data_IF_882927513760
#
_entry.id   IF_882927513760
#
_cell.length_a   1.000
_cell.length_b   1.000
_cell.length_c   1.000
_cell.angle_alpha   90.00
_cell.angle_beta   90.00
_cell.angle_gamma   90.00
#
_symmetry.space_group_name_H-M   'P 1'
#
loop_
_entity.id
_entity.type
_entity.pdbx_description
1 polymer ?
#
# COMPACT_ATOMS: atom_id res chain seq x y z
N UNK A 1 -24.50 -30.12 -33.44
CA UNK A 1 -25.71 -29.22 -33.29
C UNK A 1 -25.25 -27.76 -33.29
N UNK A 2 -25.54 -27.35 -34.39
CA UNK A 2 -25.35 -25.81 -34.70
C UNK A 2 -25.51 -24.70 -33.72
N UNK A 3 -24.58 -24.65 -32.86
CA UNK A 3 -25.26 -23.27 -31.92
C UNK A 3 -25.90 -21.78 -32.52
N UNK A 4 -26.74 -21.43 -32.03
CA UNK A 4 -27.50 -20.39 -32.30
C UNK A 4 -26.03 -19.43 -32.93
N UNK A 5 -25.76 -18.95 -34.24
CA UNK A 5 -24.78 -18.12 -34.66
C UNK A 5 -24.98 -16.25 -34.13
N UNK A 6 -26.21 -16.42 -33.40
CA UNK A 6 -26.37 -14.79 -32.92
C UNK A 6 -25.84 -15.14 -31.49
N UNK A 7 -26.00 -15.87 -30.51
CA UNK A 7 -25.31 -16.35 -29.30
C UNK A 7 -23.27 -16.16 -29.61
N UNK A 8 -23.01 -16.66 -30.31
CA UNK A 8 -21.36 -16.63 -31.12
C UNK A 8 -21.28 -15.28 -31.39
N UNK A 9 -22.18 -14.77 -32.08
CA UNK A 9 -21.79 -12.91 -32.59
C UNK A 9 -21.71 -12.41 -31.39
N UNK A 10 -22.60 -12.42 -30.41
CA UNK A 10 -22.70 -11.33 -29.54
C UNK A 10 -21.19 -12.01 -28.55
N UNK A 11 -21.02 -13.29 -28.36
CA UNK A 11 -19.61 -13.34 -27.05
C UNK A 11 -18.52 -13.05 -28.30
N UNK A 12 -18.36 -12.78 -29.55
CA UNK A 12 -17.35 -12.12 -30.43
C UNK A 12 -17.33 -10.59 -29.39
N UNK A 13 -18.39 -9.89 -29.86
CA UNK A 13 -18.72 -8.47 -29.92
C UNK A 13 -18.50 -8.35 -28.55
N UNK A 14 -18.84 -9.17 -27.42
CA UNK A 14 -18.62 -8.75 -25.97
C UNK A 14 -16.66 -8.39 -25.51
N UNK A 15 -16.51 -9.79 -26.26
CA UNK A 15 -15.40 -9.53 -25.81
C UNK A 15 -14.06 -8.42 -26.84
N UNK A 16 -14.65 -8.14 -27.91
CA UNK A 16 -14.16 -7.14 -28.29
C UNK A 16 -14.09 -5.81 -27.42
N UNK A 17 -15.30 -5.77 -27.06
CA UNK A 17 -15.67 -4.24 -26.15
C UNK A 17 -14.64 -4.12 -25.09
N UNK A 18 -15.07 -5.52 -24.23
CA UNK A 18 -14.35 -5.87 -23.11
C UNK A 18 -12.81 -5.76 -23.32
N UNK A 19 -12.10 -6.38 -24.04
CA UNK A 19 -10.42 -5.52 -24.74
C UNK A 19 -10.38 -3.76 -24.84
N UNK A 20 -11.09 -3.82 -25.90
CA UNK A 20 -11.64 -1.55 -26.20
C UNK A 20 -10.89 -1.31 -24.61
N UNK A 21 -12.07 -1.60 -23.96
CA UNK A 21 -12.30 -0.92 -22.59
C UNK A 21 -11.29 -1.23 -21.60
N UNK A 22 -10.47 -2.48 -21.67
CA UNK A 22 -8.94 -2.50 -20.55
C UNK A 22 -8.01 -2.11 -21.52
N UNK A 23 -7.93 -2.06 -22.75
CA UNK A 23 -7.01 -1.22 -23.24
C UNK A 23 -6.79 0.26 -23.64
N UNK A 24 -8.12 0.71 -23.45
CA UNK A 24 -8.57 2.25 -23.59
C UNK A 24 -8.35 2.62 -21.89
N UNK A 25 -7.56 1.83 -21.09
CA UNK A 25 -7.04 2.45 -19.25
C UNK A 25 -7.05 3.97 -19.33
N UNK A 26 -5.61 4.34 -20.27
CA UNK A 26 -5.57 5.70 -20.34
C UNK A 26 -6.88 6.79 -20.30
N UNK A 27 -7.60 6.57 -20.80
CA UNK A 27 -8.66 7.70 -21.37
C UNK A 27 -9.90 7.68 -20.05
N UNK A 28 -9.95 6.67 -19.18
CA UNK A 28 -10.26 6.15 -18.50
C UNK A 28 -11.03 7.34 -17.51
N UNK A 29 -12.42 8.33 -16.85
CA UNK A 29 -12.50 9.31 -16.02
C UNK A 29 -11.94 8.87 -14.94
N UNK A 30 -11.26 10.49 -14.04
CA UNK A 30 -10.60 9.52 -12.88
C UNK A 30 -11.18 9.47 -11.94
N UNK A 31 -12.44 8.85 -11.34
CA UNK A 31 -13.31 8.27 -10.96
C UNK A 31 -13.10 6.66 -10.92
N UNK A 32 -13.33 6.21 -12.09
CA UNK A 32 -13.45 4.65 -12.52
C UNK A 32 -11.67 4.13 -12.06
N UNK A 33 -10.75 5.06 -12.38
CA UNK A 33 -9.24 4.70 -12.19
C UNK A 33 -9.57 4.35 -10.55
N UNK A 34 -9.65 5.87 -9.46
CA UNK A 34 -9.74 5.60 -8.42
C UNK A 34 -10.52 3.97 -7.95
N UNK A 35 -11.59 3.92 -8.54
CA UNK A 35 -12.33 3.12 -8.27
C UNK A 35 -12.00 1.48 -8.14
N UNK A 36 -11.29 1.15 -9.83
CA UNK A 36 -10.52 -0.02 -9.46
C UNK A 36 -9.40 -0.76 -8.85
N UNK A 37 -8.32 0.99 -8.33
CA UNK A 37 -7.74 0.76 -7.29
C UNK A 37 -7.95 0.29 -6.34
N UNK A 38 -9.63 0.69 -5.61
CA UNK A 38 -9.65 0.75 -4.34
C UNK A 38 -10.24 -0.84 -4.06
N UNK A 39 -11.20 -1.15 -5.54
CA UNK A 39 -11.57 -2.76 -5.46
C UNK A 39 -10.50 -3.27 -5.29
N UNK A 40 -9.24 -3.54 -6.27
CA UNK A 40 -7.65 -4.21 -5.95
C UNK A 40 -7.32 -4.31 -5.07
N UNK A 41 -7.32 -3.06 -4.29
CA UNK A 41 -6.72 -3.24 -3.09
C UNK A 41 -7.75 -4.18 -1.55
N UNK A 42 -9.38 -3.52 -1.78
CA UNK A 42 -9.77 -4.20 -0.70
C UNK A 42 -9.83 -5.76 -1.17
N UNK A 43 -10.11 -6.23 -2.00
CA UNK A 43 -9.89 -7.80 -2.90
C UNK A 43 -9.00 -8.14 -2.31
N UNK A 44 -7.75 -7.79 -2.56
CA UNK A 44 -6.35 -8.47 -1.65
C UNK A 44 -6.51 -8.16 -0.57
N UNK A 45 -6.56 -7.20 0.31
CA UNK A 45 -6.78 -6.97 1.83
C UNK A 45 -7.78 -8.24 2.02
N UNK A 46 -9.17 -8.68 1.81
CA UNK A 46 -10.28 -9.14 1.95
C UNK A 46 -9.43 -10.39 1.75
N UNK A 47 -8.64 -11.18 0.21
CA UNK A 47 -8.45 -12.37 0.64
C UNK A 47 -7.32 -12.87 1.26
N UNK A 48 -6.44 -11.52 1.69
CA UNK A 48 -5.19 -11.46 2.97
C UNK A 48 -5.48 -11.92 4.04
N UNK A 49 -6.51 -11.24 4.88
CA UNK A 49 -7.29 -11.98 5.68
C UNK A 49 -8.14 -13.24 5.59
N UNK A 50 -8.50 -13.55 4.83
CA UNK A 50 -9.22 -15.09 4.60
C UNK A 50 -8.12 -15.89 4.85
N UNK A 51 -6.99 -15.58 3.90
CA UNK A 51 -5.86 -16.91 4.31
C UNK A 51 -5.11 -16.65 5.75
N UNK A 52 -5.11 -15.28 5.98
CA UNK A 52 -4.51 -15.07 7.65
C UNK A 52 -5.80 -15.85 8.83
N UNK A 53 -6.81 -15.74 8.83
CA UNK A 53 -7.32 -16.67 9.48
C UNK A 53 -7.94 -17.97 9.15
N UNK A 54 -7.62 -18.45 7.97
CA UNK A 54 -7.52 -20.04 7.68
C UNK A 54 -6.12 -20.34 8.37
N UNK A 55 -5.61 -20.10 8.54
CA UNK A 55 -4.11 -20.31 9.02
C UNK A 55 -4.20 -20.65 10.46
N UNK A 56 -4.49 -19.51 10.72
CA UNK A 56 -5.01 -19.48 12.43
C UNK A 56 -5.63 -20.35 12.97
N UNK A 57 -7.04 -20.77 12.38
CA UNK A 57 -7.56 -21.18 12.81
C UNK A 57 -6.80 -23.09 12.80
N UNK A 58 -6.56 -22.81 11.75
CA UNK A 58 -5.94 -24.42 11.31
C UNK A 58 -4.82 -24.79 12.39
N UNK A 59 -3.56 -23.40 13.01
CA UNK A 59 -2.85 -23.32 13.48
C UNK A 59 -3.25 -23.69 15.19
N UNK A 60 -4.66 -23.00 15.55
CA UNK A 60 -5.11 -23.38 17.08
C UNK A 60 -5.77 -24.64 16.81
N UNK A 61 -6.34 -25.26 16.28
CA UNK A 61 -7.16 -26.90 16.34
C UNK A 61 -6.21 -27.88 16.11
N UNK A 62 -4.92 -27.19 15.13
CA UNK A 62 -3.47 -28.27 14.99
C UNK A 62 -3.02 -28.50 16.66
N UNK A 63 -2.85 -27.30 17.50
CA UNK A 63 -2.70 -27.40 18.91
C UNK A 63 -3.63 -28.54 19.60
N UNK A 64 -4.84 -28.24 19.29
CA UNK A 64 -5.72 -29.70 20.35
C UNK A 64 -5.29 -31.01 19.75
N UNK A 65 -4.84 -31.01 18.38
CA UNK A 65 -4.64 -31.91 17.71
C UNK A 65 -5.66 -32.21 16.92
N UNK A 66 -6.00 -31.35 15.94
CA UNK A 66 -7.38 -31.77 14.80
C UNK A 66 -6.51 -31.17 13.60
N UNK A 67 -6.44 -31.49 12.24
CA UNK A 67 -6.31 -30.64 11.10
C UNK A 67 -7.71 -29.93 10.56
N UNK A 68 -7.70 -29.14 10.77
CA UNK A 68 -9.08 -28.08 10.61
C UNK A 68 -8.79 -27.62 9.41
N UNK A 69 -8.93 -28.12 8.14
CA UNK A 69 -9.53 -26.82 6.96
C UNK A 69 -10.52 -25.92 6.57
N UNK A 70 -10.46 -24.96 6.89
CA UNK A 70 -11.65 -23.83 5.86
C UNK A 70 -11.50 -24.16 4.59
N UNK A 71 -12.21 -24.16 3.68
CA UNK A 71 -12.26 -24.41 2.34
C UNK A 71 -10.81 -25.14 1.98
N UNK A 72 -10.56 -26.27 2.13
CA UNK A 72 -9.85 -27.11 1.53
C UNK A 72 -9.20 -27.17 0.22
N UNK A 73 -9.82 -26.82 -0.42
CA UNK A 73 -9.68 -26.68 -2.14
C UNK A 73 -10.00 -25.29 -3.02
N UNK A 74 -9.95 -24.38 -1.77
CA UNK A 74 -10.29 -23.01 -2.70
C UNK A 74 -8.96 -22.67 -3.12
N UNK A 75 -7.63 -23.03 -3.05
CA UNK A 75 -6.36 -22.98 -3.70
C UNK A 75 -6.19 -23.96 -5.07
N UNK A 76 -7.02 -25.10 -5.12
CA UNK A 76 -6.65 -26.06 -6.05
C UNK A 76 -7.01 -25.46 -7.26
N UNK A 77 -6.28 -25.51 -8.17
CA UNK A 77 -5.97 -24.46 -9.19
C UNK A 77 -6.76 -25.81 -10.72
N UNK A 78 -6.59 -26.78 -10.41
CA UNK A 78 -7.85 -28.18 -11.53
C UNK A 78 -9.23 -28.27 -11.34
N UNK A 79 -9.35 -27.64 -10.06
CA UNK A 79 -10.85 -27.36 -9.80
C UNK A 79 -11.60 -26.39 -10.85
N UNK A 80 -13.09 -26.30 -10.70
CA UNK A 80 -14.26 -25.93 -11.36
C UNK A 80 -13.92 -24.73 -9.78
N UNK A 81 -14.39 -22.80 -10.29
CA UNK A 81 -14.63 -22.11 -9.28
C UNK A 81 -15.40 -22.91 -8.24
N UNK A 82 -17.11 -23.16 -9.13
CA UNK A 82 -17.47 -23.98 -8.27
C UNK A 82 -17.52 -25.13 -7.11
N UNK A 83 -16.70 -25.76 -7.93
CA UNK A 83 -16.03 -27.40 -7.32
C UNK A 83 -15.32 -26.99 -5.86
N UNK A 84 -14.51 -25.84 -6.25
CA UNK A 84 -13.71 -25.14 -4.99
C UNK A 84 -13.89 -24.83 -3.82
N UNK A 85 -15.43 -24.55 -3.87
CA UNK A 85 -16.29 -24.04 -2.63
C UNK A 85 -16.77 -25.18 -1.80
N UNK A 86 -16.51 -26.82 -1.97
CA UNK A 86 -17.02 -27.85 -1.66
C UNK A 86 -16.06 -28.99 -2.19
N UNK A 87 -15.72 -29.58 -0.44
CA UNK A 87 -16.44 -29.53 1.11
C UNK A 87 -15.98 -27.79 1.53
N UNK A 88 -16.83 -27.41 2.54
CA UNK A 88 -16.58 -25.96 2.86
C UNK A 88 -15.60 -26.30 4.34
N UNK A 89 -15.75 -27.30 4.81
CA UNK A 89 -14.70 -27.75 5.85
C UNK A 89 -14.15 -29.52 5.95
N UNK A 90 -12.43 -28.98 6.40
CA UNK A 90 -12.23 -30.95 6.41
C UNK A 90 -11.86 -31.06 8.04
N UNK A 91 -12.56 -31.74 8.58
CA UNK A 91 -11.92 -31.91 9.95
C UNK A 91 -11.53 -33.38 9.85
N UNK A 92 -10.14 -33.65 10.69
CA UNK A 92 -9.45 -34.69 10.81
C UNK A 92 -8.29 -34.70 11.50
N UNK A 93 -8.40 -36.25 12.56
CA UNK A 93 -7.76 -36.48 13.68
C UNK A 93 -6.39 -36.51 13.54
N UNK A 94 -5.15 -35.96 14.10
CA UNK A 94 -4.05 -35.60 13.61
C UNK A 94 -3.00 -37.08 14.17
N UNK A 95 -2.33 -37.62 13.44
CA UNK A 95 -1.32 -38.53 13.79
C UNK A 95 -0.56 -38.55 14.94
N UNK A 96 -0.47 -39.65 15.54
CA UNK A 96 0.57 -39.83 16.91
C UNK A 96 1.85 -39.57 16.70
N UNK A 97 1.91 -39.60 15.17
CA UNK A 97 3.71 -39.53 14.94
C UNK A 97 3.80 -37.80 15.14
N UNK A 98 2.53 -37.14 15.13
CA UNK A 98 3.02 -35.46 15.17
C UNK A 98 2.78 -34.60 16.49
N UNK A 99 2.77 -35.53 17.25
CA UNK A 99 2.82 -35.23 18.97
C UNK A 99 3.95 -34.50 19.27
N UNK A 100 5.02 -34.84 18.25
CA UNK A 100 6.30 -34.52 18.92
C UNK A 100 6.26 -32.51 18.28
N UNK A 101 5.76 -32.76 16.91
CA UNK A 101 5.93 -31.21 16.52
C UNK A 101 4.81 -30.26 17.27
N UNK A 102 4.15 -30.93 18.21
CA UNK A 102 3.28 -29.92 18.94
C UNK A 102 4.08 -29.74 20.07
N UNK A 103 4.42 -30.70 20.64
CA UNK A 103 5.39 -30.39 22.07
C UNK A 103 6.72 -29.22 21.50
N UNK A 104 6.81 -29.06 20.79
CA UNK A 104 8.16 -27.93 19.64
C UNK A 104 7.45 -26.92 19.52
N UNK A 105 6.38 -27.03 18.81
CA UNK A 105 5.90 -25.65 18.75
C UNK A 105 5.28 -24.71 20.01
N UNK A 106 4.71 -26.00 21.07
CA UNK A 106 4.34 -25.69 22.23
C UNK A 106 5.88 -24.49 23.22
N UNK A 107 6.51 -25.65 23.10
CA UNK A 107 8.30 -25.10 23.48
C UNK A 107 8.36 -23.61 22.58
N UNK A 108 8.39 -23.81 22.33
CA UNK A 108 9.10 -22.49 20.79
C UNK A 108 7.92 -21.45 20.84
N UNK A 109 6.66 -21.62 21.33
CA UNK A 109 5.58 -20.56 21.58
C UNK A 109 5.91 -20.06 22.60
N UNK A 110 6.05 -21.16 24.42
CA UNK A 110 6.77 -20.51 24.99
C UNK A 110 7.71 -19.85 25.41
N UNK A 111 8.59 -19.93 24.57
CA UNK A 111 10.09 -19.49 24.41
C UNK A 111 10.13 -17.87 23.76
N UNK A 112 9.08 -17.84 23.02
CA UNK A 112 8.48 -16.42 21.99
C UNK A 112 7.75 -16.13 23.21
N UNK A 113 7.18 -16.46 23.89
CA UNK A 113 6.63 -15.40 25.46
C UNK A 113 7.11 -15.28 25.91
N UNK A 114 8.21 -15.89 26.29
CA UNK A 114 9.31 -15.05 27.21
C UNK A 114 10.36 -14.43 26.92
N UNK A 115 10.63 -14.27 25.43
CA UNK A 115 11.43 -13.70 24.70
C UNK A 115 10.96 -12.39 24.46
N UNK A 116 9.53 -12.41 24.33
CA UNK A 116 8.50 -11.41 24.01
C UNK A 116 8.26 -10.46 25.21
N UNK A 117 8.43 -11.05 26.56
CA UNK A 117 8.23 -10.98 27.50
C UNK A 117 9.47 -9.71 28.05
N UNK A 118 10.66 -10.43 27.74
CA UNK A 118 12.37 -10.02 28.10
C UNK A 118 13.01 -8.81 26.72
N UNK A 119 11.91 -8.58 25.84
CA UNK A 119 12.42 -7.47 24.99
C UNK A 119 11.69 -6.56 25.36
N UNK A 120 12.88 -5.06 25.56
CA UNK A 120 11.83 -3.97 25.76
C UNK A 120 11.50 -3.72 24.39
N UNK A 121 10.09 -3.92 24.51
CA UNK A 121 9.30 -3.47 22.97
C UNK A 121 8.73 -2.41 23.14
N UNK A 122 8.83 -1.21 22.50
CA UNK A 122 8.43 -0.08 22.37
C UNK A 122 7.20 0.41 22.04
N UNK A 123 6.06 -0.53 22.94
CA UNK A 123 4.60 -0.84 22.56
C UNK A 123 3.90 -0.10 23.61
N UNK A 124 4.67 0.23 25.12
CA UNK A 124 4.60 1.19 26.00
C UNK A 124 4.47 2.93 25.15
N UNK A 125 5.60 2.81 24.38
CA UNK A 125 6.23 4.25 23.97
C UNK A 125 4.93 4.78 22.95
N UNK A 126 4.53 3.42 22.06
CA UNK A 126 3.49 3.76 21.11
C UNK A 126 1.58 4.00 21.28
N UNK A 127 1.71 2.76 22.64
CA UNK A 127 0.79 2.97 23.61
C UNK A 127 0.28 4.62 24.21
N UNK A 128 1.46 4.89 24.60
CA UNK A 128 1.34 6.46 25.71
C UNK A 128 1.09 7.01 24.23
N UNK A 129 2.18 7.58 23.05
CA UNK A 129 1.81 8.52 21.70
C UNK A 129 -0.02 8.28 21.40
N UNK A 130 -0.45 7.15 21.42
CA UNK A 130 -1.68 6.44 21.12
C UNK A 130 -2.49 7.25 21.57
N UNK A 131 -2.37 7.59 23.15
CA UNK A 131 -3.50 7.82 24.29
C UNK A 131 -3.08 9.47 24.07
N UNK A 132 -1.90 9.95 23.72
CA UNK A 132 -1.87 11.20 23.78
C UNK A 132 -2.53 11.76 22.85
N UNK A 133 -2.31 11.01 21.25
CA UNK A 133 -2.90 11.93 20.11
C UNK A 133 -4.50 11.85 20.09
N UNK A 134 -5.17 10.70 21.42
CA UNK A 134 -6.72 10.48 21.95
C UNK A 134 -6.86 11.34 22.33
N UNK A 135 -6.81 12.30 23.37
CA UNK A 135 -6.46 12.81 24.51
C UNK A 135 -6.44 14.04 23.60
N UNK A 136 -5.11 14.31 23.00
CA UNK A 136 -5.61 15.97 22.31
C UNK A 136 -6.32 16.30 21.00
N UNK A 137 -6.88 14.80 20.44
CA UNK A 137 -7.96 15.04 19.61
C UNK A 137 -9.29 15.27 20.75
N UNK A 138 -9.48 14.26 21.49
CA UNK A 138 -10.92 14.57 22.88
C UNK A 138 -10.71 16.19 23.20
N UNK A 139 -9.66 16.55 23.75
CA UNK A 139 -9.33 17.89 24.22
C UNK A 139 -9.78 18.72 23.03
N UNK A 140 -9.37 18.81 22.51
CA UNK A 140 -9.65 19.87 21.14
C UNK A 140 -7.81 20.62 20.79
N UNK A 141 -6.56 20.09 21.74
CA UNK A 141 -5.51 20.53 21.90
C UNK A 141 -4.80 20.88 20.26
N UNK A 142 -5.01 19.60 19.42
CA UNK A 142 -4.59 19.33 18.61
C UNK A 142 -4.95 20.45 17.39
N UNK A 143 -6.16 20.55 17.01
CA UNK A 143 -6.68 21.32 16.46
C UNK A 143 -6.21 22.93 16.88
N UNK A 144 -6.21 23.59 17.86
CA UNK A 144 -5.65 24.41 18.70
C UNK A 144 -4.31 24.56 18.24
N UNK A 145 -3.05 24.00 18.42
CA UNK A 145 -1.87 23.76 18.30
C UNK A 145 -1.23 23.89 16.73
N UNK A 146 -1.82 23.07 15.86
CA UNK A 146 -1.69 23.16 14.51
C UNK A 146 -2.18 24.67 14.11
N UNK A 147 -3.33 24.81 14.48
CA UNK A 147 -3.63 26.24 13.94
C UNK A 147 -3.07 27.31 14.62
N UNK A 148 -2.40 27.51 15.45
CA UNK A 148 -1.35 28.50 16.07
C UNK A 148 -0.04 28.07 15.68
N UNK A 149 -0.07 27.13 14.81
CA UNK A 149 1.40 26.99 13.99
C UNK A 149 1.37 27.58 12.74
N UNK A 150 0.51 27.42 11.71
CA UNK A 150 -0.22 28.60 11.08
C UNK A 150 -0.51 29.89 11.09
N UNK A 151 -0.81 30.35 12.00
CA UNK A 151 -1.34 31.79 12.66
C UNK A 151 0.33 32.58 12.71
N UNK A 152 1.56 32.10 13.45
CA UNK A 152 2.41 32.39 13.74
C UNK A 152 3.62 32.38 12.50
N UNK A 153 3.59 31.77 11.62
CA UNK A 153 3.81 31.50 10.69
C UNK A 153 3.50 32.52 9.41
N UNK A 154 2.59 33.68 9.82
CA UNK A 154 2.21 34.53 8.88
C UNK A 154 2.85 35.52 8.97
N UNK A 155 3.51 36.30 10.01
CA UNK A 155 4.10 37.14 10.15
C UNK A 155 5.44 37.44 9.70
N UNK A 156 5.77 36.22 9.06
CA UNK A 156 7.48 36.00 8.32
C UNK A 156 7.35 36.49 6.53
N UNK A 157 6.53 37.09 6.05
CA UNK A 157 5.94 37.32 4.70
C UNK A 157 6.38 39.18 4.80
N UNK A 158 7.79 39.25 4.61
CA UNK A 158 7.99 40.99 4.87
C UNK A 158 7.57 41.09 2.84
N UNK A 159 6.17 42.06 3.54
CA UNK A 159 6.19 42.43 2.06
C UNK A 159 7.02 44.21 1.63
N UNK A 160 7.19 44.49 0.85
CA UNK A 160 8.30 45.24 0.40
C UNK A 160 7.80 46.26 0.89
N UNK A 161 8.24 47.29 1.45
CA UNK A 161 8.19 48.92 1.69
C UNK A 161 8.15 49.31 0.63
N UNK A 162 7.18 50.64 0.52
CA UNK A 162 6.78 51.66 -0.44
C UNK A 162 8.59 52.06 -0.67
N UNK A 163 9.53 52.18 -0.02
CA UNK A 163 10.60 52.22 -0.46
C UNK A 163 11.48 51.93 -1.22
N UNK A 164 11.33 50.43 -0.66
CA UNK A 164 12.36 49.43 -1.13
C UNK A 164 11.78 49.37 -3.25
N UNK A 165 10.43 49.25 -3.10
CA UNK A 165 9.36 49.61 -4.38
C UNK A 165 9.84 50.88 -5.29
N UNK A 166 10.39 51.52 -4.45
CA UNK A 166 10.80 52.83 -5.18
C UNK A 166 12.34 53.07 -5.49
N UNK A 167 13.07 52.44 -4.73
CA UNK A 167 14.31 52.15 -4.97
C UNK A 167 14.69 51.17 -5.95
N UNK A 168 14.05 49.95 -6.32
CA UNK A 168 13.87 49.04 -7.42
C UNK A 168 13.24 50.18 -8.71
N UNK A 169 12.30 50.80 -8.80
CA UNK A 169 12.01 51.44 -9.76
C UNK A 169 12.83 52.99 -10.24
N UNK A 170 14.00 53.25 -9.21
CA UNK A 170 14.89 54.67 -9.81
C UNK A 170 16.26 53.98 -9.77
N UNK A 171 16.73 52.41 -9.14
CA UNK A 171 17.64 51.47 -9.77
C UNK A 171 17.68 50.98 -11.05
N UNK A 172 16.14 51.13 -11.90
CA UNK A 172 16.10 50.62 -13.55
C UNK A 172 16.30 51.80 -14.44
N UNK A 173 17.30 52.43 -14.29
CA UNK A 173 18.19 52.67 -15.36
C UNK A 173 19.18 52.08 -15.92
N UNK A 174 18.39 51.14 -17.36
CA UNK A 174 19.07 50.44 -18.32
C UNK A 174 19.85 49.29 -18.66
N UNK A 175 20.01 48.49 -17.46
CA UNK A 175 20.88 47.22 -17.54
C UNK A 175 20.08 45.67 -17.12
N UNK A 176 19.18 45.75 -16.16
CA UNK A 176 19.03 44.14 -15.72
C UNK A 176 17.75 43.83 -15.88
N UNK A 177 17.13 43.95 -16.92
CA UNK A 177 15.83 43.14 -17.53
C UNK A 177 16.33 41.31 -17.59
N UNK A 178 17.73 41.38 -18.46
CA UNK A 178 18.49 40.36 -19.31
C UNK A 178 18.56 39.43 -18.14
N UNK A 179 19.41 39.73 -16.72
CA UNK A 179 19.60 38.66 -15.97
C UNK A 179 18.55 38.01 -14.95
N UNK A 180 17.26 38.89 -14.95
CA UNK A 180 15.87 38.08 -14.47
C UNK A 180 15.41 37.10 -15.14
N UNK A 181 15.59 37.19 -16.34
CA UNK A 181 15.22 36.45 -17.58
C UNK A 181 16.01 34.52 -17.15
N UNK A 182 17.34 34.82 -16.65
CA UNK A 182 18.60 34.09 -16.87
C UNK A 182 18.50 33.11 -15.34
N UNK A 183 18.03 33.97 -14.60
CA UNK A 183 17.61 33.80 -13.17
C UNK A 183 16.39 32.39 -12.65
N UNK A 184 15.64 33.23 -13.69
CA UNK A 184 13.73 32.15 -14.22
C UNK A 184 14.56 30.76 -14.65
N UNK A 185 14.95 31.03 -15.58
CA UNK A 185 14.91 29.48 -16.29
C UNK A 185 16.30 28.61 -15.45
N UNK A 186 16.98 29.38 -15.17
CA UNK A 186 17.86 28.17 -13.85
C UNK A 186 17.52 27.84 -12.97
N UNK A 187 16.23 28.09 -12.14
CA UNK A 187 15.17 27.53 -11.16
C UNK A 187 14.57 26.38 -11.70
N UNK A 188 14.21 26.73 -12.94
CA UNK A 188 12.75 25.64 -13.74
C UNK A 188 13.68 24.42 -13.85
N UNK A 189 15.08 24.66 -13.87
CA UNK A 189 15.88 23.26 -14.78
C UNK A 189 16.44 22.39 -12.84
N UNK A 190 16.44 23.34 -12.02
CA UNK A 190 16.92 22.59 -11.21
C UNK A 190 15.75 21.88 -10.38
N UNK A 191 14.58 22.45 -10.89
CA UNK A 191 12.95 21.68 -9.89
C UNK A 191 12.81 20.65 -10.99
N UNK A 192 13.30 20.90 -12.46
CA UNK A 192 12.96 19.39 -13.27
C UNK A 192 14.29 18.35 -12.43
N UNK A 193 15.23 18.78 -12.47
CA UNK A 193 16.30 17.50 -12.20
C UNK A 193 16.03 17.25 -11.05
N UNK A 194 15.47 17.99 -9.72
CA UNK A 194 14.82 16.85 -8.83
C UNK A 194 14.16 16.15 -8.71
N UNK A 195 12.87 16.73 -9.68
CA UNK A 195 12.05 16.15 -10.05
C UNK A 195 12.26 14.23 -10.55
N UNK A 196 13.30 14.00 -11.37
CA UNK A 196 13.87 13.06 -12.23
C UNK A 196 14.81 12.42 -11.47
N UNK A 197 15.63 12.79 -10.71
CA UNK A 197 16.35 11.93 -9.72
C UNK A 197 15.49 11.39 -8.48
N UNK A 198 14.31 11.25 -8.22
CA UNK A 198 13.64 10.58 -7.36
C UNK A 198 12.84 9.58 -7.76
N UNK A 199 13.22 9.16 -9.58
CA UNK A 199 12.47 8.44 -10.28
C UNK A 199 13.29 6.75 -10.52
N UNK A 200 14.24 7.17 -10.37
CA UNK A 200 15.44 5.95 -10.81
C UNK A 200 16.10 5.16 -10.03
N UNK A 201 15.62 5.16 -8.82
CA UNK A 201 16.04 4.18 -7.49
C UNK A 201 15.46 3.07 -7.47
N UNK A 202 15.29 2.04 -8.51
CA UNK A 202 14.59 1.09 -8.22
C UNK A 202 14.70 -0.71 -9.41
N UNK A 203 15.93 -0.24 -10.37
CA UNK A 203 16.39 -0.70 -11.46
C UNK A 203 17.65 -1.58 -11.26
N UNK A 204 17.64 -2.88 -11.37
CA UNK A 204 19.07 -4.05 -11.48
C UNK A 204 20.16 -3.47 -10.60
N UNK A 205 20.56 -5.05 -9.77
CA UNK A 205 22.00 -5.66 -9.32
C UNK A 205 21.63 -6.89 -9.10
N UNK A 206 21.59 -7.86 -10.33
CA UNK A 206 22.48 -9.32 -9.98
C UNK A 206 22.78 -9.81 -11.52
N UNK A 207 24.07 -9.34 -11.37
CA UNK A 207 25.02 -10.07 -11.38
C UNK A 207 25.14 -11.49 -12.48
N UNK A 208 25.73 -11.12 -14.23
CA UNK A 208 26.16 -12.10 -14.98
C UNK A 208 26.78 -13.13 -14.53
N UNK A 209 26.64 -14.36 -14.10
CA UNK A 209 27.64 -15.69 -13.92
C UNK A 209 28.63 -15.83 -14.84
N UNK A 210 29.76 -15.37 -15.81
CA UNK A 210 30.30 -15.90 -16.23
C UNK A 210 30.87 -17.78 -16.23
N UNK A 211 30.34 -18.24 -17.10
CA UNK A 211 31.39 -19.94 -16.49
C UNK A 211 32.63 -19.76 -17.48
N UNK A 212 33.62 -20.49 -16.79
CA UNK A 212 34.88 -20.70 -17.20
C UNK A 212 35.28 -21.84 -16.20
N UNK A 213 35.40 -23.19 -16.78
CA UNK A 213 36.12 -24.47 -15.66
C UNK A 213 35.17 -25.31 -14.95
#
# INVERSE_FOLDING_TARGET
YEGSKTLRNIMTALLIIGFLVITCFPIWPQWAKVALWYMSVTFLIFIAIFVVVRLFIFFVLWMIGYEYWLLPNIFDDNLSVADSFVPLYSLQATGASERIYRLVALVAFAAFCVWVKNQPTDFDDYMELTKQFTDDIYSGKLLSDMSQKDQDNIDGVKVPDLEDLLRDDDENDDDDQEANFDHILDEDDEDDSKFSGATEDDDDDEEVVDRDL
#
